data_IF_593120781090
#
_entry.id   IF_593120781090
#
_cell.length_a   1.000
_cell.length_b   1.000
_cell.length_c   1.000
_cell.angle_alpha   90.00
_cell.angle_beta   90.00
_cell.angle_gamma   90.00
#
_symmetry.space_group_name_H-M   'P 1'
#
loop_
_entity.id
_entity.type
_entity.pdbx_description
1 polymer ?
#
# COMPACT_ATOMS: atom_id res chain seq x y z
N UNK A 1 7.64 2.31 -15.68
CA UNK A 1 6.66 1.63 -16.63
C UNK A 1 5.83 1.08 -15.50
N UNK A 2 4.71 1.86 -15.92
CA UNK A 2 3.28 1.47 -15.34
C UNK A 2 3.25 -0.22 -15.76
N UNK A 3 3.13 -1.15 -14.96
CA UNK A 3 3.03 -2.57 -15.14
C UNK A 3 1.47 -2.63 -15.19
N UNK A 4 0.35 -2.69 -16.31
CA UNK A 4 -0.49 -3.06 -16.99
C UNK A 4 -1.33 -4.43 -16.26
N UNK A 5 -2.09 -4.53 -15.31
CA UNK A 5 -2.54 -5.43 -15.45
C UNK A 5 -3.61 -5.97 -16.72
N UNK A 6 -3.56 -6.76 -17.14
CA UNK A 6 -4.74 -7.09 -18.33
C UNK A 6 -6.14 -7.90 -18.14
N UNK A 7 -5.75 -8.21 -17.09
CA UNK A 7 -6.67 -9.41 -16.41
C UNK A 7 -7.94 -8.94 -15.34
N UNK A 8 -8.80 -8.10 -16.72
CA UNK A 8 -9.87 -7.47 -16.31
C UNK A 8 -11.11 -8.58 -15.86
N UNK A 9 -10.54 -9.38 -15.30
CA UNK A 9 -11.90 -10.31 -14.99
C UNK A 9 -12.07 -10.40 -13.34
N UNK A 10 -13.25 -11.38 -13.14
CA UNK A 10 -13.78 -10.92 -11.53
C UNK A 10 -12.38 -11.97 -11.08
N UNK A 11 -12.43 -11.65 -9.58
CA UNK A 11 -11.21 -12.99 -9.05
C UNK A 11 -11.78 -12.53 -7.68
N UNK A 12 -11.56 -13.90 -6.80
CA UNK A 12 -11.91 -14.16 -5.41
C UNK A 12 -10.65 -14.07 -4.92
N UNK A 13 -11.28 -13.15 -3.72
CA UNK A 13 -10.49 -12.69 -2.37
C UNK A 13 -10.82 -13.13 -1.19
N UNK A 14 -9.91 -13.99 -0.30
CA UNK A 14 -9.97 -14.57 0.70
C UNK A 14 -9.60 -12.82 1.66
N UNK A 15 -10.73 -12.86 2.64
CA UNK A 15 -11.11 -11.54 3.43
C UNK A 15 -10.19 -12.02 4.97
N UNK A 16 -11.37 -13.26 5.05
CA UNK A 16 -10.54 -13.88 6.52
C UNK A 16 -10.89 -15.60 6.81
N UNK A 17 -10.58 -16.31 7.35
CA UNK A 17 -10.57 -17.72 7.61
C UNK A 17 -11.92 -18.29 6.96
N UNK A 18 -12.62 -18.68 6.08
CA UNK A 18 -13.94 -19.00 5.59
C UNK A 18 -14.76 -18.15 5.04
N UNK A 19 -14.55 -16.67 4.97
CA UNK A 19 -14.98 -16.06 4.33
C UNK A 19 -13.83 -15.18 3.36
N UNK A 20 -14.69 -15.28 1.85
CA UNK A 20 -14.55 -14.86 0.45
C UNK A 20 -15.50 -14.33 -0.23
N UNK A 21 -14.67 -13.25 -0.72
CA UNK A 21 -15.34 -12.38 -1.77
C UNK A 21 -15.24 -12.36 -3.44
N UNK A 22 -15.76 -12.37 -4.15
CA UNK A 22 -15.88 -12.42 -5.51
C UNK A 22 -15.93 -10.86 -6.25
N UNK A 23 -14.87 -10.25 -6.50
CA UNK A 23 -14.48 -8.93 -6.73
C UNK A 23 -14.91 -8.28 -8.73
N UNK A 24 -15.21 -7.62 -8.79
CA UNK A 24 -15.12 -7.00 -9.99
C UNK A 24 -13.50 -6.80 -10.15
N UNK A 25 -12.84 -5.96 -11.30
CA UNK A 25 -11.69 -5.21 -11.19
C UNK A 25 -11.68 -3.64 -11.31
N UNK A 26 -10.96 -3.25 -9.86
CA UNK A 26 -10.80 -1.92 -9.85
C UNK A 26 -10.65 -1.00 -10.68
N UNK A 27 -11.66 -0.45 -11.18
CA UNK A 27 -11.18 0.22 -12.89
C UNK A 27 -11.60 1.84 -12.39
N UNK A 28 -11.31 2.20 -13.73
CA UNK A 28 -11.60 4.20 -13.12
C UNK A 28 -13.11 4.15 -13.10
N UNK A 29 -13.72 3.22 -14.10
CA UNK A 29 -15.00 3.52 -14.16
C UNK A 29 -15.81 3.49 -12.95
N UNK A 30 -15.37 2.19 -12.26
CA UNK A 30 -16.11 1.78 -10.71
C UNK A 30 -16.03 2.90 -9.94
N UNK A 31 -14.25 3.24 -9.86
CA UNK A 31 -13.93 4.46 -8.60
C UNK A 31 -14.21 5.61 -8.84
N UNK A 32 -15.01 6.55 -10.20
CA UNK A 32 -15.63 7.74 -10.31
C UNK A 32 -16.96 7.50 -10.27
N UNK A 33 -17.81 5.94 -10.42
CA UNK A 33 -19.31 5.69 -9.98
C UNK A 33 -19.11 5.52 -8.69
N UNK A 34 -18.36 5.16 -7.77
CA UNK A 34 -18.17 5.17 -6.23
C UNK A 34 -18.02 6.81 -5.70
N UNK A 35 -17.21 7.33 -6.22
CA UNK A 35 -16.88 8.65 -6.28
C UNK A 35 -18.55 9.31 -6.01
N UNK A 36 -19.16 9.37 -7.07
CA UNK A 36 -20.63 9.65 -7.43
C UNK A 36 -21.73 9.45 -6.28
N UNK A 37 -21.52 8.25 -5.34
CA UNK A 37 -22.47 7.52 -4.67
C UNK A 37 -23.02 8.81 -3.64
N UNK A 38 -24.42 9.03 -3.30
CA UNK A 38 -25.02 10.36 -2.69
C UNK A 38 -24.27 10.14 -0.92
N UNK A 39 -24.48 8.75 -0.59
CA UNK A 39 -24.28 8.51 0.77
C UNK A 39 -22.60 9.26 0.73
N UNK A 40 -21.45 9.52 0.06
CA UNK A 40 -20.34 10.19 -0.02
C UNK A 40 -20.81 11.98 0.53
N UNK A 41 -21.85 12.55 -0.06
CA UNK A 41 -22.45 13.83 -0.21
C UNK A 41 -23.17 14.21 0.67
N UNK A 42 -24.13 12.99 1.76
CA UNK A 42 -24.73 13.59 2.59
C UNK A 42 -24.06 13.54 3.93
N UNK A 43 -22.68 13.34 3.47
CA UNK A 43 -21.92 13.23 5.02
C UNK A 43 -21.75 14.44 5.57
N UNK A 44 -21.98 14.94 6.37
CA UNK A 44 -21.76 16.40 7.28
C UNK A 44 -20.27 16.89 6.55
N UNK A 45 -19.63 18.18 6.53
CA UNK A 45 -18.64 18.32 6.17
C UNK A 45 -17.29 18.63 7.99
N UNK A 46 -17.94 18.31 8.74
CA UNK A 46 -17.50 17.58 10.17
C UNK A 46 -17.20 16.60 10.30
N UNK A 47 -17.02 15.41 8.99
CA UNK A 47 -17.48 14.06 9.21
C UNK A 47 -15.82 13.91 9.49
N UNK A 48 -15.10 12.95 10.05
CA UNK A 48 -14.27 12.23 10.06
C UNK A 48 -13.60 11.56 9.40
N UNK A 49 -12.34 11.86 8.85
CA UNK A 49 -11.34 10.93 7.76
C UNK A 49 -12.10 9.06 7.74
N UNK A 50 -12.14 9.03 9.06
CA UNK A 50 -12.92 7.21 9.08
C UNK A 50 -14.03 7.13 8.23
N UNK A 51 -14.91 8.11 8.82
CA UNK A 51 -16.27 8.16 8.21
C UNK A 51 -16.77 8.37 7.06
N UNK A 52 -15.72 9.17 6.24
CA UNK A 52 -15.61 8.97 4.54
C UNK A 52 -14.69 8.05 4.36
N UNK A 53 -14.06 7.46 5.03
CA UNK A 53 -13.08 6.31 4.89
C UNK A 53 -14.66 4.98 4.05
N UNK A 54 -15.06 5.09 5.29
CA UNK A 54 -16.23 3.70 5.59
C UNK A 54 -17.41 4.37 4.50
N UNK A 55 -16.99 5.23 4.37
CA UNK A 55 -18.33 5.46 3.33
C UNK A 55 -18.08 5.26 1.90
N UNK A 56 -16.94 5.50 1.65
CA UNK A 56 -16.37 5.28 0.36
C UNK A 56 -15.86 3.53 -0.13
N UNK A 57 -15.80 3.20 0.99
CA UNK A 57 -14.92 1.19 0.83
C UNK A 57 -16.29 0.95 0.45
N UNK A 58 -17.98 1.29 1.28
CA UNK A 58 -18.79 0.62 0.91
C UNK A 58 -19.43 1.12 -0.82
N UNK A 59 -19.72 2.28 -1.01
CA UNK A 59 -19.61 2.64 -2.30
C UNK A 59 -19.11 2.03 -3.16
N UNK A 60 -17.33 1.91 -3.10
CA UNK A 60 -17.06 0.52 -4.00
C UNK A 60 -17.32 -0.95 -3.55
N UNK A 61 -17.93 -1.38 -2.93
CA UNK A 61 -18.40 -2.58 -2.43
C UNK A 61 -19.39 -3.15 -3.48
N UNK A 62 -20.09 -2.23 -2.96
CA UNK A 62 -21.80 -2.22 -3.49
C UNK A 62 -21.89 -2.41 -5.20
N UNK A 63 -20.51 -1.62 -6.07
CA UNK A 63 -20.51 -1.59 -7.27
C UNK A 63 -19.30 -3.38 -7.33
N UNK A 64 -18.84 -3.25 -7.00
CA UNK A 64 -17.15 -4.58 -6.91
C UNK A 64 -18.29 -5.60 -6.43
N UNK A 65 -18.82 -6.48 -5.86
CA UNK A 65 -18.74 -7.47 -5.34
C UNK A 65 -19.72 -8.15 -6.27
N UNK A 66 -19.25 -9.36 -6.79
CA UNK A 66 -20.24 -9.85 -7.77
C UNK A 66 -21.04 -11.48 -6.88
N UNK A 67 -20.23 -11.85 -5.88
CA UNK A 67 -20.67 -12.84 -5.16
C UNK A 67 -19.74 -12.84 -3.89
N UNK A 68 -19.86 -13.92 -2.76
CA UNK A 68 -19.22 -14.39 -1.84
C UNK A 68 -19.86 -15.11 -1.23
N UNK A 69 -18.71 -15.51 -0.19
CA UNK A 69 -19.19 -17.49 0.73
C UNK A 69 -18.41 -16.85 1.70
N UNK A 70 -18.95 -17.37 2.85
CA UNK A 70 -19.23 -17.20 4.39
C UNK A 70 -19.87 -16.15 5.19
N UNK A 71 -21.02 -15.76 4.41
CA UNK A 71 -21.55 -14.92 4.89
C UNK A 71 -22.97 -15.16 5.61
N UNK A 72 -23.41 -15.31 6.52
CA UNK A 72 -24.94 -16.02 6.78
C UNK A 72 -25.46 -15.14 7.99
N UNK A 73 -26.72 -15.81 7.89
CA UNK A 73 -27.63 -15.07 8.86
C UNK A 73 -27.00 -15.46 10.30
N UNK A 74 -28.16 -14.73 11.60
CA UNK A 74 -27.87 -15.52 12.62
C UNK A 74 -28.25 -16.97 13.45
N UNK A 75 -28.59 -17.67 11.93
CA UNK A 75 -28.69 -19.19 12.21
C UNK A 75 -27.78 -20.07 11.25
N UNK A 76 -26.83 -19.06 10.64
CA UNK A 76 -25.50 -19.54 10.02
C UNK A 76 -26.17 -19.89 8.48
N UNK A 77 -27.44 -19.39 7.82
CA UNK A 77 -28.32 -19.76 6.56
C UNK A 77 -27.45 -18.61 5.56
N UNK A 78 -26.87 -18.97 4.63
CA UNK A 78 -26.22 -18.40 3.61
C UNK A 78 -27.11 -17.27 3.16
N UNK A 79 -26.92 -15.60 3.83
CA UNK A 79 -27.39 -14.45 3.17
C UNK A 79 -27.23 -14.26 1.85
N UNK A 80 -28.07 -13.97 0.89
CA UNK A 80 -28.22 -13.86 -0.24
C UNK A 80 -27.78 -11.99 -0.81
N UNK A 81 -26.36 -12.08 -1.48
CA UNK A 81 -26.18 -10.26 -1.97
C UNK A 81 -26.96 -9.54 -1.62
N UNK A 82 -26.88 -8.59 -0.83
CA UNK A 82 -27.66 -7.28 -1.15
C UNK A 82 -27.03 -6.12 -0.89
N UNK A 83 -27.25 -4.92 -0.99
CA UNK A 83 -26.72 -3.44 -0.39
C UNK A 83 -26.33 -3.59 0.70
N UNK A 84 -27.73 -3.81 1.89
CA UNK A 84 -27.63 -3.78 3.44
C UNK A 84 -26.55 -4.82 3.40
N UNK A 85 -26.56 -6.30 3.06
CA UNK A 85 -25.97 -7.04 3.87
C UNK A 85 -23.91 -6.73 3.40
N UNK A 86 -24.15 -5.76 2.13
CA UNK A 86 -22.58 -5.71 1.96
C UNK A 86 -22.02 -4.54 2.82
N UNK A 87 -22.96 -3.33 3.17
CA UNK A 87 -22.87 -2.38 4.09
C UNK A 87 -23.18 -3.43 5.68
N UNK A 88 -23.23 -4.16 5.76
CA UNK A 88 -23.10 -5.06 7.00
C UNK A 88 -21.80 -5.62 7.03
N UNK A 89 -21.47 -6.06 6.48
CA UNK A 89 -20.39 -7.22 6.33
C UNK A 89 -18.89 -6.05 6.46
N UNK A 90 -19.38 -4.64 5.80
CA UNK A 90 -18.40 -3.48 5.96
C UNK A 90 -18.66 -2.96 7.27
N UNK A 91 -19.42 -3.54 8.12
CA UNK A 91 -19.25 -2.75 9.35
C UNK A 91 -18.25 -3.69 10.51
N UNK A 92 -18.35 -4.91 10.02
CA UNK A 92 -17.31 -6.18 10.72
C UNK A 92 -16.11 -5.43 10.79
N UNK A 93 -15.05 -5.08 11.73
CA UNK A 93 -14.07 -3.88 11.51
C UNK A 93 -13.09 -4.96 10.78
N UNK A 94 -12.55 -6.53 11.42
CA UNK A 94 -11.44 -6.54 10.64
C UNK A 94 -11.83 -6.84 8.98
N UNK A 95 -12.95 -7.38 8.28
CA UNK A 95 -13.51 -7.41 7.30
C UNK A 95 -13.37 -6.11 6.28
N UNK A 96 -13.87 -4.51 6.95
CA UNK A 96 -13.40 -3.64 6.67
C UNK A 96 -11.94 -3.48 6.16
N UNK A 97 -10.99 -3.85 7.68
CA UNK A 97 -9.49 -3.40 7.13
C UNK A 97 -8.79 -4.08 6.13
N UNK A 98 -9.34 -6.00 6.05
CA UNK A 98 -9.43 -6.58 4.69
C UNK A 98 -9.57 -6.08 3.62
N UNK A 99 -10.77 -5.58 3.52
CA UNK A 99 -11.07 -5.22 2.15
C UNK A 99 -10.62 -3.95 1.48
N UNK A 100 -10.30 -2.74 2.36
CA UNK A 100 -9.31 -1.40 2.20
C UNK A 100 -8.12 -2.20 2.01
N UNK A 101 -7.52 -2.79 2.83
CA UNK A 101 -6.09 -3.06 2.32
C UNK A 101 -5.73 -3.87 0.99
N UNK A 102 -6.09 -4.86 1.11
CA UNK A 102 -6.10 -6.20 -0.04
C UNK A 102 -6.94 -5.53 -1.65
N UNK A 103 -8.43 -4.80 -1.79
CA UNK A 103 -9.15 -4.25 -2.76
C UNK A 103 -8.78 -3.39 -3.06
N UNK A 104 -9.78 -2.25 -2.01
CA UNK A 104 -9.60 -0.62 -2.35
C UNK A 104 -7.81 0.44 -2.63
N UNK A 105 -6.83 -0.33 -1.78
CA UNK A 105 -5.30 0.38 -1.62
C UNK A 105 -4.74 -0.42 -2.66
N UNK A 106 -4.71 -1.42 -3.34
CA UNK A 106 -4.60 -2.15 -4.32
C UNK A 106 -4.79 -1.16 -5.92
N UNK A 107 -5.57 -0.02 -5.77
CA UNK A 107 -6.11 0.71 -6.66
C UNK A 107 -5.63 1.94 -6.91
N UNK A 108 -5.04 2.56 -5.95
CA UNK A 108 -4.11 3.53 -5.01
C UNK A 108 -3.02 3.07 -5.10
N UNK A 109 -2.25 2.44 -5.33
CA UNK A 109 -0.51 1.97 -5.81
C UNK A 109 0.17 2.88 -6.35
N UNK A 110 -0.45 3.00 -7.28
CA UNK A 110 0.36 3.82 -8.34
C UNK A 110 0.93 5.28 -7.97
N UNK A 111 0.48 6.12 -7.02
CA UNK A 111 0.61 7.13 -6.53
C UNK A 111 1.40 7.34 -5.17
N UNK A 112 1.14 6.27 -4.52
CA UNK A 112 1.97 5.88 -3.15
C UNK A 112 3.00 4.98 -3.69
N UNK A 113 3.31 4.72 -4.79
CA UNK A 113 4.95 4.11 -5.63
C UNK A 113 5.72 5.18 -6.16
N UNK A 114 5.31 5.72 -6.91
CA UNK A 114 5.50 6.99 -7.28
C UNK A 114 6.65 8.04 -6.08
N UNK A 115 5.37 8.15 -5.23
CA UNK A 115 6.06 9.02 -3.67
C UNK A 115 7.15 7.82 -2.97
N UNK A 116 6.83 7.11 -2.89
CA UNK A 116 8.19 6.00 -1.88
C UNK A 116 9.34 5.99 -3.00
N UNK A 117 9.08 6.02 -4.37
CA UNK A 117 10.03 5.82 -5.34
C UNK A 117 10.92 7.07 -5.14
N UNK A 118 10.33 8.39 -5.70
CA UNK A 118 10.64 9.51 -5.33
C UNK A 118 11.54 9.51 -4.25
N UNK A 119 10.87 9.13 -2.58
CA UNK A 119 11.48 8.99 -1.16
C UNK A 119 12.69 8.41 -1.55
N UNK A 120 12.54 7.24 -1.72
CA UNK A 120 13.90 6.34 -1.95
C UNK A 120 14.88 7.15 -2.97
N UNK A 121 14.95 8.07 -3.97
CA UNK A 121 15.48 8.47 -4.93
C UNK A 121 16.66 9.66 -4.09
N UNK A 122 15.52 10.33 -3.20
CA UNK A 122 15.91 11.39 -2.07
C UNK A 122 17.22 10.83 -1.19
N UNK A 123 16.27 9.53 -0.16
CA UNK A 123 16.97 8.80 0.48
C UNK A 123 18.45 8.09 0.70
N UNK A 124 18.31 7.60 -0.09
CA UNK A 124 19.55 6.98 -0.53
C UNK A 124 20.73 7.24 -1.36
N UNK A 125 19.80 8.27 -2.04
CA UNK A 125 20.81 9.12 -2.83
C UNK A 125 21.52 10.37 -2.05
N UNK A 126 22.06 9.74 -0.40
CA UNK A 126 22.08 11.06 0.36
C UNK A 126 21.73 11.96 1.06
N UNK A 127 20.42 12.14 0.91
CA UNK A 127 19.27 13.26 1.10
C UNK A 127 19.40 13.14 2.82
N UNK A 128 19.08 12.17 3.81
CA UNK A 128 19.51 12.45 5.03
C UNK A 128 20.83 13.27 5.58
N UNK A 129 22.05 12.84 5.19
CA UNK A 129 23.02 13.72 5.09
C UNK A 129 23.00 15.25 4.12
N UNK A 130 22.56 15.38 3.80
CA UNK A 130 21.82 16.75 3.30
C UNK A 130 21.09 17.71 4.54
N UNK A 131 20.18 16.86 5.20
CA UNK A 131 19.67 17.34 5.82
C UNK A 131 20.22 17.67 7.23
N UNK A 132 21.17 16.72 7.17
CA UNK A 132 22.22 17.12 8.68
C UNK A 132 23.12 18.76 9.33
N UNK A 133 22.79 19.11 7.35
CA UNK A 133 23.14 20.66 7.25
C UNK A 133 22.32 21.62 7.31
N UNK A 134 20.91 21.44 7.56
CA UNK A 134 19.99 22.45 7.08
C UNK A 134 19.88 23.13 8.82
N UNK A 135 19.38 24.21 8.60
CA UNK A 135 19.25 25.46 9.89
C UNK A 135 18.11 24.95 10.37
N UNK A 136 17.21 24.72 9.66
CA UNK A 136 15.70 24.56 9.91
C UNK A 136 14.96 23.68 8.78
N UNK A 137 13.44 23.28 9.00
CA UNK A 137 12.47 22.61 8.04
C UNK A 137 13.00 24.01 6.58
N UNK A 138 13.05 22.80 5.45
CA UNK A 138 13.02 23.69 3.95
C UNK A 138 11.51 23.40 3.45
N UNK A 139 10.78 25.00 2.82
CA UNK A 139 9.95 25.34 2.23
C UNK A 139 9.73 23.79 1.10
N UNK A 140 10.46 23.37 0.41
CA UNK A 140 10.56 22.41 -0.73
C UNK A 140 11.45 21.32 -0.22
N UNK A 141 10.99 20.61 0.89
CA UNK A 141 11.64 19.22 1.20
C UNK A 141 11.25 18.18 0.52
N UNK A 142 12.21 17.40 -0.08
CA UNK A 142 12.06 16.57 -1.21
C UNK A 142 10.80 15.02 -0.13
N UNK A 143 11.83 14.86 0.77
CA UNK A 143 11.15 13.94 1.61
C UNK A 143 9.76 14.50 2.40
N UNK A 144 9.32 15.61 2.95
CA UNK A 144 8.04 15.97 2.61
C UNK A 144 6.90 15.82 2.00
N UNK A 145 7.39 16.32 0.71
CA UNK A 145 6.71 16.34 -0.51
C UNK A 145 6.49 14.89 -1.06
N UNK A 146 6.94 14.14 -0.99
CA UNK A 146 6.96 12.91 -1.06
C UNK A 146 6.88 11.53 0.14
N UNK A 147 6.27 12.14 1.06
CA UNK A 147 6.35 11.56 2.22
C UNK A 147 4.93 10.81 2.23
N UNK A 148 4.65 9.41 2.54
CA UNK A 148 3.37 8.49 2.04
C UNK A 148 1.91 9.23 2.99
N UNK A 149 1.48 8.62 2.17
CA UNK A 149 0.07 9.74 2.55
C UNK A 149 -0.88 8.54 3.01
N UNK A 150 -0.40 7.18 2.64
CA UNK A 150 -1.09 6.08 3.39
C UNK A 150 -0.54 5.43 4.52
N UNK A 151 -1.28 4.39 5.55
CA UNK A 151 -0.51 3.94 6.64
C UNK A 151 0.34 2.67 6.15
N UNK A 152 -0.45 1.74 4.74
CA UNK A 152 0.11 1.39 4.47
C UNK A 152 2.09 1.44 3.81
N UNK A 153 1.78 2.34 3.14
CA UNK A 153 2.80 3.61 2.71
C UNK A 153 3.96 3.80 3.70
N UNK A 154 3.27 4.29 4.80
CA UNK A 154 4.59 4.61 5.53
C UNK A 154 4.85 3.38 6.16
N UNK A 155 4.32 2.10 6.60
CA UNK A 155 4.70 1.16 7.37
C UNK A 155 5.63 0.06 6.30
N UNK A 156 5.47 0.32 5.23
CA UNK A 156 6.50 0.00 3.62
C UNK A 156 7.78 0.92 3.68
N UNK A 157 7.37 2.16 4.51
CA UNK A 157 8.29 3.30 4.41
C UNK A 157 9.67 2.58 5.64
N UNK A 158 8.84 2.27 6.92
CA UNK A 158 9.59 2.17 8.03
C UNK A 158 10.12 0.88 7.42
N UNK A 159 9.69 0.18 7.49
CA UNK A 159 10.24 -1.59 6.76
C UNK A 159 11.63 -0.99 6.28
N UNK A 160 11.26 -0.49 5.31
CA UNK A 160 12.43 0.01 4.15
C UNK A 160 13.62 0.33 4.66
N UNK A 161 13.72 0.83 6.24
CA UNK A 161 14.87 1.49 6.78
C UNK A 161 15.49 0.61 7.66
N UNK A 162 14.69 -0.34 8.13
CA UNK A 162 14.89 -1.59 8.42
C UNK A 162 15.71 -2.89 7.64
N UNK A 163 15.70 -2.83 6.46
CA UNK A 163 16.18 -3.70 5.87
C UNK A 163 18.11 -3.58 4.96
N UNK A 164 18.24 -2.24 5.97
CA UNK A 164 19.71 -1.99 5.12
C UNK A 164 21.07 -3.29 5.56
N UNK A 165 20.33 -4.18 6.91
CA UNK A 165 21.79 -5.32 7.56
C UNK A 165 20.86 -6.45 5.94
N UNK A 166 19.77 -6.39 5.18
CA UNK A 166 19.84 -7.11 4.46
C UNK A 166 20.18 -7.19 3.11
N UNK A 167 20.97 -6.84 3.18
CA UNK A 167 21.88 -6.51 1.70
C UNK A 167 22.20 -8.41 0.74
N UNK A 168 22.10 -8.28 -0.16
CA UNK A 168 22.60 -9.46 -1.07
C UNK A 168 23.19 -8.60 -2.22
N UNK A 169 25.15 -8.93 -2.13
CA UNK A 169 26.64 -8.57 -2.68
C UNK A 169 26.20 -9.33 -3.34
N UNK A 170 27.01 -8.91 -4.66
CA UNK A 170 28.02 -9.60 -5.36
C UNK A 170 29.11 -9.06 -5.53
N UNK A 171 30.15 -9.68 -5.75
CA UNK A 171 31.46 -9.09 -5.99
C UNK A 171 31.64 -8.26 -6.68
N UNK A 172 32.20 -6.79 -6.15
CA UNK A 172 31.49 -5.18 -6.37
C UNK A 172 30.34 -4.61 -6.69
N UNK A 173 29.17 -5.20 -6.65
CA UNK A 173 27.85 -4.70 -6.74
C UNK A 173 26.84 -5.65 -6.12
N UNK A 174 25.89 -4.41 -5.31
CA UNK A 174 24.42 -5.10 -4.55
C UNK A 174 23.65 -5.00 -5.60
N UNK A 175 22.88 -6.04 -5.50
CA UNK A 175 22.23 -7.28 -6.22
C UNK A 175 21.00 -7.06 -6.01
N UNK A 176 20.44 -6.08 -4.57
CA UNK A 176 19.24 -6.42 -4.14
C UNK A 176 18.69 -6.38 -2.82
N UNK A 177 17.80 -6.58 -1.90
CA UNK A 177 17.25 -7.08 -0.62
C UNK A 177 17.48 -9.07 -0.66
N UNK A 178 17.40 -9.47 0.79
CA UNK A 178 16.54 -10.44 0.78
C UNK A 178 15.10 -10.41 0.66
N UNK A 179 14.25 -10.45 -0.25
CA UNK A 179 13.11 -10.52 -0.35
C UNK A 179 12.65 -11.41 0.78
N UNK A 180 12.79 -12.41 0.71
CA UNK A 180 12.44 -13.37 1.24
C UNK A 180 12.39 -12.81 3.17
N UNK A 181 13.39 -12.59 3.61
CA UNK A 181 13.61 -11.91 5.01
C UNK A 181 13.03 -10.86 4.86
N UNK A 182 12.22 -9.66 3.97
CA UNK A 182 12.05 -8.31 3.91
C UNK A 182 10.05 -9.08 4.38
N UNK A 183 9.91 -9.98 3.44
CA UNK A 183 8.61 -10.14 3.79
C UNK A 183 8.42 -11.08 4.65
N UNK A 184 8.62 -11.92 5.54
CA UNK A 184 9.20 -12.43 6.77
C UNK A 184 9.10 -11.16 7.73
N UNK A 185 9.78 -10.45 8.01
CA UNK A 185 9.63 -9.16 8.78
C UNK A 185 8.65 -8.50 8.40
N UNK A 186 8.20 -7.93 7.38
CA UNK A 186 6.80 -7.30 7.11
C UNK A 186 5.41 -8.17 7.62
N UNK A 187 5.20 -9.64 7.84
CA UNK A 187 4.57 -10.20 8.43
C UNK A 187 4.60 -9.87 10.10
N UNK A 188 5.99 -9.97 10.64
CA UNK A 188 6.24 -10.25 11.84
C UNK A 188 5.97 -8.72 12.41
N UNK A 189 6.02 -7.46 11.50
CA UNK A 189 5.29 -6.25 12.21
C UNK A 189 4.41 -6.12 11.88
N UNK A 190 3.13 -6.74 11.33
CA UNK A 190 2.26 -6.64 10.72
C UNK A 190 1.75 -5.83 9.72
N UNK A 191 2.70 -5.40 8.63
CA UNK A 191 3.00 -4.42 7.39
C UNK A 191 2.46 -5.74 6.59
N UNK A 192 1.12 -5.44 5.99
CA UNK A 192 0.67 -6.46 4.95
C UNK A 192 1.34 -6.41 3.89
N UNK A 193 1.51 -8.05 4.21
CA UNK A 193 2.32 -8.31 3.27
C UNK A 193 2.54 -8.08 1.81
N UNK A 194 1.36 -8.31 1.36
CA UNK A 194 0.76 -7.81 -0.73
C UNK A 194 1.29 -6.76 -0.76
N UNK A 195 0.68 -6.01 -0.14
CA UNK A 195 1.30 -4.68 -0.05
C UNK A 195 2.84 -4.33 -0.59
N UNK A 196 3.40 -4.78 0.66
CA UNK A 196 4.92 -4.58 0.99
C UNK A 196 5.51 -5.69 -0.18
N UNK A 197 4.72 -6.55 -1.06
CA UNK A 197 5.51 -7.26 -2.34
C UNK A 197 4.95 -6.74 -3.47
N UNK A 198 4.22 -5.77 -3.35
CA UNK A 198 4.14 -4.53 -4.33
C UNK A 198 4.81 -3.46 -4.43
N UNK A 199 5.20 -3.09 -3.29
CA UNK A 199 6.25 -1.53 -3.24
C UNK A 199 7.59 -1.49 -3.28
N UNK A 200 7.86 -2.63 -2.32
CA UNK A 200 9.74 -2.98 -2.26
C UNK A 200 10.04 -2.85 -3.56
N UNK A 201 9.48 -3.99 -4.16
CA UNK A 201 10.77 -4.12 -5.20
C UNK A 201 10.73 -2.54 -6.00
N UNK A 202 10.14 -1.91 -6.19
CA UNK A 202 10.70 -0.40 -6.79
C UNK A 202 11.62 0.60 -5.79
N UNK A 203 11.09 0.44 -4.63
CA UNK A 203 11.94 1.01 -4.17
C UNK A 203 13.38 0.33 -3.99
N UNK A 204 13.86 -1.32 -4.01
CA UNK A 204 14.95 -2.29 -3.96
C UNK A 204 15.70 -1.48 -5.44
N UNK A 205 14.77 -1.29 -6.55
CA UNK A 205 15.22 -0.87 -7.93
C UNK A 205 16.05 0.21 -7.45
N UNK A 206 15.73 1.77 -7.00
CA UNK A 206 16.64 3.05 -6.47
C UNK A 206 17.34 2.74 -5.85
N UNK A 207 17.07 1.90 -4.60
CA UNK A 207 18.51 1.15 -3.29
C UNK A 207 19.56 0.71 -4.19
N UNK A 208 19.74 -0.13 -4.89
CA UNK A 208 20.96 -1.15 -5.51
C UNK A 208 21.20 0.23 -6.82
N UNK A 209 21.02 1.04 -7.29
CA UNK A 209 20.83 1.95 -8.34
C UNK A 209 22.05 2.89 -7.68
N UNK A 210 21.20 3.34 -6.73
CA UNK A 210 22.06 4.07 -5.78
C UNK A 210 23.53 3.99 -5.49
N UNK A 211 23.16 2.99 -4.15
CA UNK A 211 24.10 2.08 -3.48
C UNK A 211 25.29 1.64 -4.58
N UNK A 212 25.40 1.60 -5.79
CA UNK A 212 26.04 0.89 -6.93
C UNK A 212 26.54 2.26 -7.18
N UNK A 213 25.97 3.34 -7.93
CA UNK A 213 26.34 4.49 -7.77
C UNK A 213 28.03 4.92 -7.35
N UNK A 214 26.71 4.99 -5.59
CA UNK A 214 28.19 5.81 -4.89
C UNK A 214 29.20 4.14 -4.16
N UNK A 215 28.92 3.05 -4.66
CA UNK A 215 30.28 1.94 -4.46
C UNK A 215 31.27 2.10 -5.65
N UNK A 216 30.72 3.23 -6.94
CA UNK A 216 31.89 3.08 -8.21
C UNK A 216 31.86 4.64 -8.00
N UNK A 217 31.71 5.72 -7.27
CA UNK A 217 32.44 6.78 -7.26
C UNK A 217 33.03 6.89 -6.07
N UNK A 218 33.39 5.75 -5.41
CA UNK A 218 33.73 5.50 -3.99
C UNK A 218 33.37 6.51 -2.80
N UNK A 219 31.95 7.19 -2.79
CA UNK A 219 31.36 7.56 -1.34
C UNK A 219 31.31 6.86 -0.43
N UNK A 220 31.18 5.61 -0.57
CA UNK A 220 30.98 4.34 0.87
C UNK A 220 31.88 4.46 1.78
N UNK A 221 33.12 4.83 1.60
CA UNK A 221 34.28 5.00 2.44
C UNK A 221 34.34 6.07 3.22
N UNK A 222 33.43 5.98 4.27
CA UNK A 222 33.29 6.96 5.34
C UNK A 222 31.77 7.03 6.48
N UNK A 223 32.07 6.17 7.03
CA UNK A 223 31.67 5.71 8.46
C UNK A 223 32.04 4.91 9.03
N UNK A 224 33.56 4.94 9.37
CA UNK A 224 33.22 4.32 10.66
C UNK A 224 32.58 4.45 12.10
N UNK A 225 32.59 3.37 13.13
CA UNK A 225 31.46 3.44 13.92
C UNK A 225 31.95 4.63 15.26
#
# INVERSE_FOLDING_TARGET
MIRLNLSNRPEWLDLLPGLRIKLAPLTTALMVAARADPALSALPDTARAEDMALAMAKAVARLAILEWEGVGDDNGDPLPLSPAGIDALLEVWPVFEAFQAQYVARGLMLDQEKRLRALAEWSFGGGDGYCAACSGPCPDCPARLNQPQTVEGWQVWDLTQRLGGQLRIAPGAIIGWDMGTALSLAQALGVNTPIAAELLPEIEAVMVRKLNDALRSGSLQGHDP
#
